data_IF_508069867050
#
_entry.id   IF_508069867050
#
_cell.length_a   1.000
_cell.length_b   1.000
_cell.length_c   1.000
_cell.angle_alpha   90.00
_cell.angle_beta   90.00
_cell.angle_gamma   90.00
#
_symmetry.space_group_name_H-M   'P 1'
#
loop_
_entity.id
_entity.type
_entity.pdbx_description
1 polymer ?
#
# COMPACT_ATOMS: atom_id res chain seq x y z
N UNK A 1 -0.72 -12.24 -2.97
CA UNK A 1 0.77 -11.65 -4.48
C UNK A 1 0.99 -10.35 -3.11
N UNK A 2 1.18 -10.29 -2.04
CA UNK A 2 1.57 -8.96 -1.01
C UNK A 2 2.93 -9.40 -1.34
N UNK A 3 3.82 -7.82 -2.13
CA UNK A 3 5.11 -7.49 -2.03
C UNK A 3 5.66 -6.22 -1.91
N UNK A 4 6.71 -5.97 -1.47
CA UNK A 4 7.03 -4.40 -1.77
C UNK A 4 7.00 -4.08 -3.25
N UNK A 5 7.07 -2.38 -3.38
CA UNK A 5 7.25 -2.05 -4.38
C UNK A 5 8.64 -1.30 -4.89
N UNK A 6 9.23 -0.75 -3.29
CA UNK A 6 10.44 -0.55 -3.22
C UNK A 6 11.71 -1.71 -3.55
N UNK A 7 12.73 -1.68 -4.03
CA UNK A 7 13.51 -3.07 -4.68
C UNK A 7 14.32 -3.38 -2.88
N UNK A 8 13.56 -4.55 -3.00
CA UNK A 8 14.08 -5.10 -1.65
C UNK A 8 15.21 -4.90 -0.65
N UNK A 9 16.70 -4.84 -1.45
CA UNK A 9 17.73 -4.28 -1.24
C UNK A 9 18.24 -3.10 -1.04
N UNK A 10 17.15 -2.04 -0.91
CA UNK A 10 17.11 -1.03 -0.43
C UNK A 10 15.71 -0.57 0.48
N UNK A 11 14.86 -1.76 0.28
CA UNK A 11 13.34 -1.51 0.99
C UNK A 11 13.73 -2.09 2.94
N UNK A 12 14.34 -3.79 2.62
CA UNK A 12 14.55 -4.55 3.75
C UNK A 12 15.70 -3.70 5.04
N UNK A 13 14.83 -3.77 6.20
CA UNK A 13 16.39 -2.99 7.08
C UNK A 13 17.67 -3.74 7.68
N UNK A 14 18.65 -3.16 7.90
CA UNK A 14 19.68 -4.30 8.78
C UNK A 14 19.73 -5.01 7.38
N UNK A 15 20.26 -5.42 6.35
CA UNK A 15 20.59 -6.50 5.50
C UNK A 15 22.01 -6.85 6.05
N UNK A 16 23.05 -5.72 6.25
CA UNK A 16 24.66 -6.19 6.40
C UNK A 16 24.50 -6.74 7.77
N UNK A 17 23.70 -6.12 8.56
CA UNK A 17 24.04 -6.50 10.16
C UNK A 17 22.97 -8.30 10.25
N UNK A 18 22.12 -8.21 9.90
CA UNK A 18 20.92 -9.65 9.36
C UNK A 18 22.33 -10.85 9.10
N UNK A 19 23.32 -10.68 8.06
CA UNK A 19 24.24 -11.44 6.51
C UNK A 19 22.51 -12.01 5.91
N UNK A 20 21.83 -10.99 5.35
CA UNK A 20 20.71 -11.62 4.80
C UNK A 20 20.70 -10.73 3.28
N UNK A 21 20.32 -11.56 2.33
CA UNK A 21 20.86 -11.11 0.95
C UNK A 21 18.95 -11.71 0.70
N UNK A 22 17.98 -10.57 0.08
CA UNK A 22 16.68 -11.09 -0.14
C UNK A 22 16.49 -12.04 -1.74
N UNK A 23 15.99 -12.79 -2.02
CA UNK A 23 15.91 -13.89 -2.67
C UNK A 23 15.01 -13.36 -4.03
N UNK A 24 14.54 -12.25 -3.86
CA UNK A 24 13.93 -11.73 -5.27
C UNK A 24 14.16 -10.13 -4.99
N UNK A 25 14.32 -9.90 -6.40
CA UNK A 25 14.76 -8.29 -6.49
C UNK A 25 13.30 -7.42 -5.75
N UNK A 26 12.03 -7.95 -5.43
CA UNK A 26 11.12 -7.38 -4.46
C UNK A 26 10.95 -8.66 -4.21
N UNK A 27 10.69 -8.07 -2.89
CA UNK A 27 10.51 -8.82 -1.59
C UNK A 27 9.08 -9.10 -1.40
N UNK A 28 8.85 -10.36 -1.18
CA UNK A 28 7.05 -10.88 -0.95
C UNK A 28 6.85 -10.70 0.74
N UNK A 29 5.53 -10.44 1.00
CA UNK A 29 4.78 -10.05 2.31
C UNK A 29 5.36 -11.36 3.53
N UNK A 30 5.70 -12.66 3.15
CA UNK A 30 6.38 -13.80 4.09
C UNK A 30 7.99 -13.60 4.55
N UNK A 31 8.46 -13.01 3.38
CA UNK A 31 9.76 -13.04 3.54
C UNK A 31 10.27 -11.46 4.43
N UNK A 32 9.27 -10.86 4.22
CA UNK A 32 8.86 -9.23 4.85
C UNK A 32 9.19 -9.42 6.34
N UNK A 33 7.77 -10.24 6.47
CA UNK A 33 7.39 -10.62 7.77
C UNK A 33 8.43 -11.53 8.56
N UNK A 34 8.95 -12.32 7.65
CA UNK A 34 9.85 -13.26 8.65
C UNK A 34 11.24 -12.26 8.70
N UNK A 35 11.92 -11.73 7.85
CA UNK A 35 12.56 -10.96 8.23
C UNK A 35 12.69 -10.00 9.64
N UNK A 36 11.42 -9.06 9.75
CA UNK A 36 11.26 -8.43 10.86
C UNK A 36 11.44 -9.86 12.16
N UNK A 37 10.85 -10.88 12.33
CA UNK A 37 10.93 -11.80 12.90
C UNK A 37 12.15 -12.33 13.27
N UNK A 38 13.33 -12.35 12.51
CA UNK A 38 14.29 -12.31 12.35
C UNK A 38 15.06 -11.15 13.20
N UNK A 39 14.82 -10.59 12.85
CA UNK A 39 15.52 -8.84 13.88
C UNK A 39 15.33 -8.73 14.53
N UNK A 40 13.55 -9.27 15.67
CA UNK A 40 13.25 -8.81 16.60
C UNK A 40 14.03 -10.53 17.71
N UNK A 41 14.09 -11.30 17.37
CA UNK A 41 14.83 -12.44 17.50
C UNK A 41 16.38 -12.25 17.94
N UNK A 42 17.16 -11.74 16.69
CA UNK A 42 18.85 -11.36 17.02
C UNK A 42 19.03 -10.28 17.95
N UNK A 43 17.89 -9.51 18.60
CA UNK A 43 17.75 -8.45 18.98
C UNK A 43 17.40 -8.53 20.29
N UNK A 44 17.06 -9.71 20.91
CA UNK A 44 15.92 -10.23 22.12
C UNK A 44 14.91 -9.44 22.25
N UNK A 45 14.14 -8.72 21.50
CA UNK A 45 13.17 -7.69 21.04
C UNK A 45 11.63 -7.90 21.86
N UNK A 46 11.50 -9.47 21.92
CA UNK A 46 10.32 -9.98 22.59
C UNK A 46 10.32 -10.02 23.90
N UNK A 47 11.04 -9.99 24.98
CA UNK A 47 10.64 -9.95 25.96
C UNK A 47 10.52 -8.28 26.28
N UNK A 48 11.01 -7.15 25.66
CA UNK A 48 10.97 -5.91 25.36
C UNK A 48 9.25 -5.30 24.98
N UNK A 49 8.29 -6.34 24.72
CA UNK A 49 7.33 -6.05 23.70
C UNK A 49 6.06 -6.81 24.33
N UNK A 50 5.01 -5.56 24.16
CA UNK A 50 3.90 -6.55 24.24
C UNK A 50 2.66 -6.03 23.34
N UNK A 51 2.17 -6.89 23.31
CA UNK A 51 1.73 -7.60 21.35
C UNK A 51 0.01 -7.36 22.21
N UNK A 52 -0.72 -7.45 21.03
CA UNK A 52 -2.03 -7.47 21.75
C UNK A 52 -2.98 -6.28 22.36
N UNK A 53 -2.41 -4.79 22.56
CA UNK A 53 -2.47 -3.98 22.98
C UNK A 53 -2.45 -2.50 22.55
N UNK A 54 -3.29 -1.55 23.02
CA UNK A 54 -3.26 -0.58 22.23
C UNK A 54 -3.07 0.50 23.28
N UNK A 55 -2.17 1.41 22.85
CA UNK A 55 -1.93 2.89 24.08
C UNK A 55 -3.54 3.31 23.67
N UNK A 56 -3.87 4.34 24.66
CA UNK A 56 -5.27 4.75 24.77
C UNK A 56 -5.00 5.90 25.35
N UNK A 57 -3.88 6.41 26.33
CA UNK A 57 -3.79 7.84 26.77
C UNK A 57 -2.04 7.48 27.06
N UNK A 58 -1.16 8.85 27.06
CA UNK A 58 0.17 9.64 27.26
C UNK A 58 -0.15 10.65 27.83
N UNK A 59 0.33 11.32 29.15
CA UNK A 59 -0.05 12.40 29.68
C UNK A 59 1.56 12.09 30.33
N UNK A 60 2.06 13.45 29.93
CA UNK A 60 2.87 14.08 31.00
C UNK A 60 2.71 14.58 32.11
N UNK A 61 3.64 14.25 33.45
CA UNK A 61 3.62 14.51 34.88
C UNK A 61 4.85 15.53 35.11
N UNK A 62 4.35 16.53 35.00
CA UNK A 62 5.47 17.96 35.32
C UNK A 62 6.19 17.58 36.77
N UNK A 63 5.12 17.27 37.96
CA UNK A 63 5.96 17.06 38.90
C UNK A 63 6.99 15.67 39.57
N UNK A 64 6.67 14.89 38.32
CA UNK A 64 7.49 13.55 37.97
C UNK A 64 8.66 13.72 37.16
N UNK A 65 8.31 14.38 36.37
CA UNK A 65 9.52 14.27 34.75
C UNK A 65 8.80 13.03 34.11
N UNK A 66 7.58 12.73 34.00
CA UNK A 66 7.39 11.24 33.03
C UNK A 66 6.24 10.95 32.64
N UNK A 67 6.26 10.29 31.55
CA UNK A 67 4.97 9.77 30.74
C UNK A 67 4.25 8.79 31.39
N UNK A 68 2.91 9.04 31.61
CA UNK A 68 2.45 8.30 32.07
C UNK A 68 1.41 7.70 31.20
N UNK A 69 1.54 6.10 30.45
CA UNK A 69 0.93 5.76 29.35
C UNK A 69 -0.11 4.75 29.74
N UNK A 70 -1.22 4.36 29.36
CA UNK A 70 -2.36 3.58 29.62
C UNK A 70 -2.95 2.90 28.46
N UNK A 71 -3.54 1.77 28.78
CA UNK A 71 -3.86 0.90 27.40
C UNK A 71 -5.06 0.75 27.54
N UNK A 72 -5.54 -0.09 26.56
CA UNK A 72 -7.10 -0.80 26.31
C UNK A 72 -7.05 -2.24 27.36
N UNK A 73 -5.80 -2.80 27.58
CA UNK A 73 -5.80 -3.78 28.71
C UNK A 73 -5.79 -3.72 29.95
N UNK A 74 -5.74 -2.10 30.39
CA UNK A 74 -6.12 -1.75 31.42
C UNK A 74 -4.52 -1.28 32.42
N UNK A 75 -3.27 -1.69 31.47
CA UNK A 75 -1.85 -1.30 32.02
C UNK A 75 -1.88 -0.10 32.22
N UNK A 76 -0.58 0.27 33.23
CA UNK A 76 -0.28 2.02 34.00
C UNK A 76 0.90 1.91 33.58
N UNK A 77 1.60 2.16 32.47
CA UNK A 77 3.33 2.49 32.45
C UNK A 77 3.79 3.60 32.69
N UNK A 78 4.65 3.76 32.98
CA UNK A 78 6.13 4.97 33.12
C UNK A 78 7.41 5.44 32.34
N UNK A 79 7.23 6.52 31.82
CA UNK A 79 7.98 6.52 31.19
C UNK A 79 9.03 7.80 30.57
N UNK A 80 10.48 7.94 30.91
CA UNK A 80 10.85 8.97 30.74
C UNK A 80 10.98 9.42 29.09
N UNK A 81 10.79 8.45 28.23
CA UNK A 81 10.97 8.83 26.75
C UNK A 81 9.71 8.02 26.14
N UNK A 82 9.13 8.48 25.21
CA UNK A 82 7.85 8.08 24.27
C UNK A 82 8.18 8.29 23.10
N UNK A 83 8.44 7.53 21.77
CA UNK A 83 8.64 7.37 21.11
C UNK A 83 7.42 7.19 19.65
N UNK A 84 6.82 7.37 19.28
CA UNK A 84 5.48 7.15 18.18
C UNK A 84 6.09 6.38 16.82
N UNK A 85 5.88 5.19 16.95
CA UNK A 85 6.58 4.43 16.01
C UNK A 85 5.15 3.93 14.86
N UNK A 86 4.56 4.45 14.97
CA UNK A 86 3.39 3.67 14.70
C UNK A 86 2.57 3.82 13.06
N UNK A 87 3.60 4.41 12.15
CA UNK A 87 3.56 4.35 10.56
C UNK A 87 2.96 4.91 10.06
N UNK A 88 2.56 5.58 9.02
CA UNK A 88 1.78 6.68 8.20
C UNK A 88 0.88 5.83 7.63
N UNK A 89 0.56 4.68 7.73
CA UNK A 89 -0.48 4.01 6.87
C UNK A 89 -0.97 2.50 7.42
N UNK A 90 -1.59 2.92 8.95
CA UNK A 90 -1.78 2.20 9.92
C UNK A 90 -3.44 1.91 10.19
N UNK A 91 -4.43 3.05 9.59
CA UNK A 91 -5.47 3.00 10.15
C UNK A 91 -6.31 2.82 8.95
N UNK A 92 -7.33 1.62 8.19
CA UNK A 92 -8.09 1.23 7.57
C UNK A 92 -8.80 2.20 7.51
N UNK A 93 -8.88 2.36 6.29
CA UNK A 93 -10.03 3.76 6.18
C UNK A 93 -11.43 3.10 4.86
N UNK A 94 -12.74 2.64 5.73
CA UNK A 94 -13.46 2.80 5.15
C UNK A 94 -14.56 3.43 4.33
N UNK A 95 -14.56 3.75 2.77
CA UNK A 95 -15.25 4.92 2.41
C UNK A 95 -16.89 4.99 2.78
N UNK A 96 -17.24 6.32 2.98
CA UNK A 96 -18.20 6.31 3.67
C UNK A 96 -19.61 5.99 2.59
N UNK A 97 -20.23 5.00 2.42
CA UNK A 97 -20.75 4.03 1.74
C UNK A 97 -22.09 4.07 2.38
N UNK A 98 -23.54 3.86 1.95
CA UNK A 98 -24.56 3.88 2.04
C UNK A 98 -25.10 2.45 2.27
N UNK A 99 -25.53 1.92 3.55
CA UNK A 99 -25.86 0.71 3.80
C UNK A 99 -24.64 -0.23 3.86
N UNK A 100 -23.69 0.08 4.07
CA UNK A 100 -22.52 -1.03 4.22
C UNK A 100 -22.40 -1.94 5.50
N UNK A 101 -23.60 -1.75 6.38
CA UNK A 101 -23.40 -2.73 7.12
C UNK A 101 -24.63 -3.62 6.77
N UNK A 102 -25.43 -3.25 5.63
CA UNK A 102 -26.59 -3.85 5.49
C UNK A 102 -26.21 -5.82 4.66
N UNK A 103 -25.22 -5.08 4.17
CA UNK A 103 -24.58 -6.62 3.31
C UNK A 103 -24.30 -7.95 3.89
N UNK A 104 -25.34 -8.68 3.29
CA UNK A 104 -25.76 -10.36 4.02
C UNK A 104 -24.58 -11.05 3.54
N UNK A 105 -23.50 -11.00 2.38
CA UNK A 105 -22.01 -11.83 2.41
C UNK A 105 -21.35 -11.71 3.14
N UNK A 106 -19.82 -12.52 2.68
CA UNK A 106 -18.96 -12.11 3.67
C UNK A 106 -18.05 -10.78 3.59
N UNK A 107 -17.28 -9.67 4.17
CA UNK A 107 -16.79 -8.75 4.15
C UNK A 107 -15.61 -8.38 5.30
N UNK A 108 -14.79 -8.07 4.50
CA UNK A 108 -13.27 -7.43 5.23
C UNK A 108 -12.18 -6.85 4.13
N UNK A 109 -11.29 -5.99 5.18
CA UNK A 109 -10.31 -5.08 4.45
C UNK A 109 -9.08 -5.75 4.21
N UNK A 110 -8.56 -5.84 3.50
CA UNK A 110 -7.12 -6.12 3.00
C UNK A 110 -6.35 -5.86 3.98
N UNK A 111 -6.20 -5.32 4.68
CA UNK A 111 -5.22 -5.14 5.96
C UNK A 111 -5.30 -5.88 6.75
N UNK A 112 -6.82 -6.61 6.80
CA UNK A 112 -7.47 -7.99 7.70
C UNK A 112 -7.84 -9.31 7.56
N UNK A 113 -7.35 -9.55 6.39
CA UNK A 113 -7.70 -10.87 5.33
C UNK A 113 -7.78 -11.53 6.01
N UNK A 114 -9.25 -12.19 5.99
CA UNK A 114 -9.60 -13.26 6.22
C UNK A 114 -9.55 -14.63 5.13
N UNK A 115 -8.53 -15.32 6.01
CA UNK A 115 -7.90 -16.67 5.41
C UNK A 115 -8.72 -17.62 5.95
N UNK A 116 -9.46 -18.03 6.62
CA UNK A 116 -10.28 -18.63 7.63
C UNK A 116 -11.22 -19.27 6.51
N UNK A 117 -11.82 -17.50 5.70
CA UNK A 117 -12.73 -17.66 4.70
C UNK A 117 -12.06 -17.64 3.23
N UNK A 118 -11.08 -16.97 2.88
CA UNK A 118 -10.65 -17.61 1.46
C UNK A 118 -9.77 -18.88 1.53
N UNK A 119 -9.26 -19.44 2.30
CA UNK A 119 -8.28 -20.29 2.05
C UNK A 119 -6.74 -19.70 1.97
N UNK A 120 -5.71 -20.43 2.15
CA UNK A 120 -4.39 -19.74 1.95
C UNK A 120 -3.56 -19.70 0.86
N UNK A 121 -4.47 -20.36 0.21
CA UNK A 121 -3.73 -20.31 -1.50
C UNK A 121 -5.48 -19.59 -2.46
N UNK A 122 -6.46 -19.36 -1.64
CA UNK A 122 -7.44 -18.85 -2.08
C UNK A 122 -8.49 -19.99 -2.80
N UNK A 123 -8.07 -21.14 -2.33
CA UNK A 123 -8.80 -22.45 -2.83
C UNK A 123 -10.49 -22.48 -2.42
N UNK A 124 -10.26 -21.67 -1.46
CA UNK A 124 -12.17 -21.47 -0.96
C UNK A 124 -13.20 -20.34 -2.04
N UNK A 125 -12.56 -19.34 -2.80
CA UNK A 125 -13.38 -19.12 -3.34
C UNK A 125 -13.55 -19.28 -4.76
N UNK A 126 -13.53 -20.83 -5.01
CA UNK A 126 -13.53 -21.73 -6.50
C UNK A 126 -15.13 -21.21 -7.28
N UNK A 127 -16.04 -21.43 -5.99
CA UNK A 127 -17.71 -20.72 -5.99
C UNK A 127 -18.29 -19.34 -6.30
N UNK A 128 -17.20 -18.48 -5.73
CA UNK A 128 -17.58 -17.35 -5.13
C UNK A 128 -17.46 -16.47 -6.20
N UNK A 129 -18.56 -15.31 -6.26
CA UNK A 129 -18.31 -14.24 -7.26
C UNK A 129 -17.88 -13.14 -5.78
N UNK A 130 -16.71 -12.70 -6.17
CA UNK A 130 -16.19 -11.98 -5.33
C UNK A 130 -16.15 -10.49 -6.06
N UNK A 131 -16.28 -9.55 -5.32
CA UNK A 131 -16.38 -7.67 -5.59
C UNK A 131 -15.10 -7.61 -4.61
N UNK A 132 -14.42 -6.45 -5.26
CA UNK A 132 -13.35 -5.66 -5.06
C UNK A 132 -13.25 -4.17 -4.69
N UNK A 133 -13.71 -3.48 -4.31
CA UNK A 133 -13.36 -1.79 -3.97
C UNK A 133 -12.26 -1.46 -4.10
N UNK A 134 -11.70 -0.41 -5.26
CA UNK A 134 -10.90 -0.03 -5.04
C UNK A 134 -9.89 -0.70 -5.47
N UNK A 135 -8.71 0.11 -6.85
CA UNK A 135 -7.71 -0.37 -7.58
C UNK A 135 -6.72 0.50 -7.02
N UNK A 136 -6.06 0.56 -6.02
CA UNK A 136 -4.69 1.19 -5.47
C UNK A 136 -3.72 0.20 -5.70
N UNK A 137 -2.51 0.03 -4.70
CA UNK A 137 -1.34 -0.80 -4.82
C UNK A 137 -1.41 -2.11 -4.46
N UNK A 138 -2.70 -2.38 -2.93
CA UNK A 138 -3.49 -3.25 -2.94
C UNK A 138 -4.25 -4.35 -3.55
N UNK A 139 -5.28 -3.91 -4.12
CA UNK A 139 -5.91 -4.26 -5.26
C UNK A 139 -5.43 -4.73 -6.66
N UNK A 140 -3.87 -3.64 -6.77
CA UNK A 140 -3.62 -4.12 -7.96
C UNK A 140 -2.69 -5.73 -7.90
N UNK A 141 -2.20 -5.93 -6.45
CA UNK A 141 -1.36 -7.03 -6.48
C UNK A 141 -2.68 -7.85 -5.78
N UNK A 142 -3.79 -7.36 -5.11
CA UNK A 142 -4.80 -8.76 -5.05
C UNK A 142 -5.80 -9.56 -6.53
N UNK A 143 -5.92 -8.49 -7.21
CA UNK A 143 -7.23 -8.71 -8.48
C UNK A 143 -6.21 -9.95 -9.33
N UNK A 144 -5.27 -10.31 -9.66
CA UNK A 144 -4.48 -11.16 -10.32
C UNK A 144 -4.69 -12.69 -9.57
N UNK A 145 -4.66 -12.42 -8.65
CA UNK A 145 -4.56 -13.86 -7.47
C UNK A 145 -5.72 -14.38 -7.26
N UNK A 146 -6.86 -13.50 -7.17
CA UNK A 146 -8.37 -13.37 -7.23
C UNK A 146 -8.93 -13.98 -8.42
N UNK A 147 -8.55 -13.62 -9.55
CA UNK A 147 -8.99 -13.65 -10.63
C UNK A 147 -9.10 -14.86 -11.27
N UNK A 148 -7.51 -15.62 -10.89
CA UNK A 148 -6.94 -16.84 -11.19
C UNK A 148 -8.21 -18.03 -10.41
N UNK A 149 -8.51 -17.64 -8.74
CA UNK A 149 -9.54 -19.13 -8.32
C UNK A 149 -10.98 -18.63 -8.72
N UNK A 150 -11.25 -17.34 -8.27
CA UNK A 150 -13.25 -17.20 -8.20
C UNK A 150 -13.57 -17.34 -9.26
N UNK A 151 -14.97 -18.02 -8.75
CA UNK A 151 -15.82 -18.24 -10.00
C UNK A 151 -16.56 -16.77 -11.20
N UNK A 152 -16.25 -15.82 -10.01
CA UNK A 152 -16.40 -14.31 -11.33
C UNK A 152 -15.91 -13.04 -10.02
N UNK A 153 -15.20 -12.07 -10.84
CA UNK A 153 -14.41 -11.30 -10.09
C UNK A 153 -15.11 -10.01 -10.49
N UNK A 154 -15.82 -9.03 -9.65
CA UNK A 154 -16.16 -7.74 -9.88
C UNK A 154 -14.92 -6.75 -9.29
N UNK A 155 -14.07 -5.71 -10.05
CA UNK A 155 -13.56 -4.68 -9.93
C UNK A 155 -13.98 -3.12 -9.40
N UNK A 156 -14.58 -2.66 -8.34
CA UNK A 156 -15.09 -1.44 -8.53
C UNK A 156 -13.88 -0.16 -8.62
N UNK A 157 -14.20 0.48 -9.96
CA UNK A 157 -13.31 1.36 -9.75
C UNK A 157 -13.85 2.85 -9.63
N UNK A 158 -13.25 3.51 -9.05
CA UNK A 158 -13.21 5.19 -9.21
C UNK A 158 -12.11 5.49 -10.30
N UNK A 159 -10.79 5.61 -10.08
CA UNK A 159 -10.12 5.64 -10.39
C UNK A 159 -9.30 4.83 -10.89
N UNK A 160 -8.48 4.81 -12.48
CA UNK A 160 -7.61 3.39 -12.17
C UNK A 160 -6.34 4.29 -12.15
N UNK A 161 -5.41 3.32 -11.88
CA UNK A 161 -4.03 3.46 -11.05
C UNK A 161 -3.14 3.38 -12.31
N UNK A 162 -1.91 4.47 -12.25
CA UNK A 162 -0.56 3.77 -13.39
C UNK A 162 -0.12 2.55 -13.22
N UNK A 163 -0.58 1.93 -13.90
CA UNK A 163 0.44 0.52 -13.68
C UNK A 163 1.31 0.56 -14.82
N UNK A 164 2.99 0.46 -14.27
CA UNK A 164 3.70 0.13 -14.73
C UNK A 164 4.31 -1.14 -14.67
N UNK A 165 5.74 -1.77 -15.45
CA UNK A 165 6.36 -3.04 -15.24
C UNK A 165 6.44 -3.16 -13.83
N UNK A 166 6.52 -4.53 -13.92
CA UNK A 166 7.26 -4.79 -12.40
C UNK A 166 8.52 -5.69 -13.26
N UNK A 167 9.69 -5.10 -12.94
CA UNK A 167 10.80 -6.11 -13.24
C UNK A 167 11.07 -7.15 -12.35
N UNK A 168 10.74 -8.06 -12.01
CA UNK A 168 10.43 -8.90 -10.87
C UNK A 168 11.69 -9.94 -11.28
N UNK A 169 12.76 -10.54 -10.46
CA UNK A 169 13.32 -11.46 -10.85
C UNK A 169 14.60 -12.01 -9.67
N UNK A 170 14.82 -13.34 -9.80
CA UNK A 170 15.31 -14.73 -8.41
C UNK A 170 16.94 -13.56 -8.02
N UNK A 171 17.27 -13.29 -7.34
CA UNK A 171 18.71 -12.69 -6.61
C UNK A 171 19.72 -13.61 -7.50
N UNK A 172 20.22 -13.40 -8.11
CA UNK A 172 21.65 -13.88 -8.29
C UNK A 172 22.41 -14.39 -7.37
N UNK A 173 22.28 -15.82 -7.32
CA UNK A 173 23.82 -16.18 -6.07
C UNK A 173 25.17 -16.02 -6.38
N UNK A 174 25.53 -15.77 -7.01
CA UNK A 174 26.92 -15.35 -7.34
C UNK A 174 27.28 -14.02 -7.16
N UNK A 175 26.27 -12.82 -7.39
CA UNK A 175 26.40 -11.76 -7.16
C UNK A 175 26.01 -11.91 -5.71
N UNK A 176 25.03 -11.96 -4.77
CA UNK A 176 24.96 -12.36 -3.66
C UNK A 176 26.44 -12.79 -2.89
N UNK A 177 27.27 -13.92 -3.10
CA UNK A 177 28.48 -14.32 -2.84
C UNK A 177 29.65 -13.20 -2.99
N UNK A 178 29.32 -12.05 -3.98
CA UNK A 178 30.44 -11.28 -4.10
C UNK A 178 30.15 -10.26 -3.11
N UNK A 179 28.75 -10.12 -2.52
CA UNK A 179 28.87 -8.84 -1.50
C UNK A 179 29.80 -8.54 -0.52
N UNK A 180 30.24 -7.18 -0.06
CA UNK A 180 31.42 -7.06 1.21
C UNK A 180 30.22 -6.37 2.25
N UNK A 181 30.62 -6.44 3.56
CA UNK A 181 30.45 -5.41 4.97
C UNK A 181 30.18 -4.32 3.91
N UNK A 182 29.26 -3.66 4.05
CA UNK A 182 28.45 -2.25 3.96
C UNK A 182 28.36 -2.18 2.46
N UNK A 183 27.39 -3.56 1.91
CA UNK A 183 26.80 -3.31 0.73
C UNK A 183 25.70 -2.51 0.36
N UNK A 184 24.92 -2.93 1.34
CA UNK A 184 23.62 -2.15 1.36
C UNK A 184 23.54 -0.58 1.73
N UNK A 185 24.47 0.45 2.68
CA UNK A 185 24.58 1.11 2.58
C UNK A 185 24.91 1.95 1.61
N UNK A 186 26.32 1.46 0.84
CA UNK A 186 26.63 1.94 -0.17
C UNK A 186 25.71 2.05 -1.76
N UNK A 187 24.87 0.83 -1.59
CA UNK A 187 23.88 0.89 -2.44
C UNK A 187 22.58 1.67 -2.74
N UNK A 188 22.05 1.86 -1.21
CA UNK A 188 21.08 2.66 -1.12
C UNK A 188 22.19 4.63 -1.73
N UNK A 189 22.86 5.03 -0.95
CA UNK A 189 23.81 5.93 -1.24
C UNK A 189 24.17 6.07 -2.27
N UNK A 190 24.42 5.22 -3.18
CA UNK A 190 24.48 5.52 -5.17
C UNK A 190 22.81 5.72 -5.87
N UNK A 191 21.69 5.03 -5.17
CA UNK A 191 20.79 5.60 -5.64
C UNK A 191 19.95 6.52 -5.15
N UNK A 192 20.38 6.79 -4.00
CA UNK A 192 19.98 8.94 -3.50
C UNK A 192 21.26 9.69 -4.11
N UNK A 193 22.49 8.94 -4.55
CA UNK A 193 23.10 10.14 -5.13
C UNK A 193 22.40 10.29 -6.97
N UNK A 194 21.98 9.32 -7.70
CA UNK A 194 21.67 9.18 -8.96
C UNK A 194 20.55 10.34 -9.03
N UNK A 195 19.49 10.61 -8.25
CA UNK A 195 18.36 11.72 -8.04
C UNK A 195 19.02 12.71 -8.02
N UNK A 196 20.24 13.18 -7.78
CA UNK A 196 21.16 14.42 -7.09
C UNK A 196 21.18 14.78 -8.68
N UNK A 197 21.15 16.48 -9.20
CA UNK A 197 21.34 17.13 -9.72
C UNK A 197 22.99 17.28 -10.51
N UNK A 198 23.59 17.29 -11.16
CA UNK A 198 25.36 17.52 -11.42
C UNK A 198 25.25 19.38 -11.30
N UNK A 199 25.91 19.66 -10.71
CA UNK A 199 26.69 21.50 -11.06
C UNK A 199 26.19 21.80 -12.16
N UNK A 200 26.56 20.75 -13.44
CA UNK A 200 26.59 21.45 -14.70
C UNK A 200 25.05 21.40 -15.10
N UNK A 201 23.88 20.44 -14.78
CA UNK A 201 22.38 20.53 -14.72
C UNK A 201 21.88 22.10 -14.16
N UNK A 202 22.07 21.95 -12.88
CA UNK A 202 21.69 23.32 -12.08
C UNK A 202 22.13 24.43 -12.40
N UNK A 203 23.11 24.83 -12.79
CA UNK A 203 23.38 26.13 -14.02
C UNK A 203 22.67 26.08 -15.11
N UNK A 204 22.63 24.84 -15.79
CA UNK A 204 21.60 24.59 -17.46
C UNK A 204 20.45 24.95 -16.97
N UNK A 205 19.92 24.73 -15.58
CA UNK A 205 18.32 25.11 -14.89
C UNK A 205 18.11 26.03 -14.35
N UNK A 206 19.08 27.09 -14.02
CA UNK A 206 19.35 28.50 -13.99
C UNK A 206 19.25 29.47 -14.95
N UNK A 207 19.26 29.09 -15.94
CA UNK A 207 19.48 29.63 -17.54
C UNK A 207 18.15 29.69 -17.98
N UNK A 208 17.04 28.36 -17.48
CA UNK A 208 15.49 28.21 -17.85
C UNK A 208 14.68 28.53 -16.98
N UNK A 209 14.18 29.49 -18.04
CA UNK A 209 12.98 30.31 -17.23
C UNK A 209 12.01 29.65 -16.65
N UNK A 210 11.09 29.72 -15.24
CA UNK A 210 10.20 29.03 -14.78
C UNK A 210 8.88 28.40 -15.87
N UNK A 211 8.82 29.16 -16.36
CA UNK A 211 7.53 28.94 -17.33
C UNK A 211 8.16 27.63 -18.56
N UNK A 212 9.06 28.14 -19.06
CA UNK A 212 9.70 26.74 -19.80
C UNK A 212 10.07 25.70 -19.04
N UNK A 213 10.23 25.72 -17.62
CA UNK A 213 10.31 24.60 -16.54
C UNK A 213 9.44 23.70 -16.42
N UNK A 214 8.44 24.55 -16.29
CA UNK A 214 6.92 23.98 -16.25
C UNK A 214 6.37 23.33 -17.38
N UNK A 215 6.78 24.20 -18.68
CA UNK A 215 6.21 23.25 -20.04
C UNK A 215 7.26 22.36 -20.11
N UNK A 216 8.21 21.59 -19.65
CA UNK A 216 9.34 20.83 -19.67
C UNK A 216 8.56 19.59 -19.15
N UNK A 217 7.90 19.95 -17.74
CA UNK A 217 8.19 18.94 -16.77
C UNK A 217 6.53 18.47 -17.33
N UNK A 218 5.77 19.28 -17.58
CA UNK A 218 3.93 18.91 -18.38
C UNK A 218 4.72 17.64 -19.58
N UNK A 219 5.15 18.11 -20.33
CA UNK A 219 5.15 17.27 -21.35
C UNK A 219 6.12 16.08 -21.43
N UNK A 220 7.01 15.55 -20.79
CA UNK A 220 7.67 14.70 -20.08
C UNK A 220 6.74 14.09 -19.08
N UNK A 221 5.74 14.99 -18.27
CA UNK A 221 4.42 13.72 -18.15
C UNK A 221 3.76 13.30 -18.57
N UNK A 222 3.31 14.23 -19.65
CA UNK A 222 2.05 13.37 -20.61
C UNK A 222 3.04 12.35 -21.54
N UNK A 223 4.44 12.89 -21.74
CA UNK A 223 4.99 11.85 -22.39
C UNK A 223 5.42 10.12 -21.98
N UNK A 224 5.23 10.37 -20.68
CA UNK A 224 5.67 9.01 -19.59
C UNK A 224 4.34 8.57 -19.63
N UNK A 225 2.58 9.44 -19.22
CA UNK A 225 1.69 8.61 -19.19
C UNK A 225 0.81 8.41 -20.69
N UNK A 226 1.36 9.06 -21.75
CA UNK A 226 0.96 8.29 -23.02
C UNK A 226 1.51 6.91 -23.03
N UNK A 227 2.67 6.41 -22.31
CA UNK A 227 3.70 5.36 -22.55
C UNK A 227 2.67 4.36 -21.57
N UNK A 228 1.77 4.75 -20.67
CA UNK A 228 1.29 3.70 -20.02
C UNK A 228 -0.13 3.45 -20.29
N UNK A 229 -0.93 4.47 -20.63
CA UNK A 229 -1.67 4.60 -21.83
C UNK A 229 -1.21 3.40 -22.99
N UNK A 230 -0.59 3.79 -23.89
CA UNK A 230 0.06 2.82 -24.92
C UNK A 230 0.01 0.78 -24.65
N UNK A 231 0.65 1.10 -22.80
CA UNK A 231 1.05 -0.53 -22.24
C UNK A 231 -0.59 -0.54 -22.09
N UNK A 232 -1.36 -0.30 -21.62
CA UNK A 232 -2.71 -0.83 -21.43
C UNK A 232 -3.63 -0.93 -22.66
N UNK A 233 -3.26 -0.33 -23.64
CA UNK A 233 -4.19 -0.21 -24.87
C UNK A 233 -4.19 -2.07 -25.49
N UNK A 234 -2.78 -2.11 -25.73
CA UNK A 234 -1.58 -3.18 -25.73
C UNK A 234 -1.94 -4.32 -25.28
N UNK A 235 -2.46 -4.43 -23.88
CA UNK A 235 -2.37 -5.64 -22.92
C UNK A 235 -3.64 -5.70 -22.61
N UNK A 236 -4.85 -5.00 -22.74
CA UNK A 236 -6.22 -4.56 -22.17
C UNK A 236 -6.86 -5.26 -23.86
N UNK A 237 -7.36 -6.77 -24.12
CA UNK A 237 -7.96 -6.80 -25.41
C UNK A 237 -9.35 -6.09 -25.65
N UNK A 238 -10.00 -5.70 -24.52
CA UNK A 238 -11.48 -4.98 -24.97
C UNK A 238 -11.46 -3.58 -24.56
N UNK A 239 -11.33 -2.83 -25.72
CA UNK A 239 -11.16 -1.40 -25.67
C UNK A 239 -11.99 -0.63 -25.18
N UNK A 240 -13.57 -0.93 -24.55
CA UNK A 240 -13.97 -0.09 -23.32
C UNK A 240 -13.38 -0.30 -21.96
N UNK A 241 -12.73 -1.46 -21.75
CA UNK A 241 -12.29 -2.30 -20.32
C UNK A 241 -10.87 -1.41 -20.51
N UNK A 242 -9.84 -0.86 -21.80
CA UNK A 242 -9.03 -0.89 -22.35
C UNK A 242 -9.25 1.20 -21.94
N UNK A 243 -10.31 1.41 -22.22
CA UNK A 243 -10.41 3.15 -22.13
C UNK A 243 -10.43 2.89 -20.56
N UNK A 244 -10.97 2.73 -19.87
CA UNK A 244 -11.70 2.95 -18.49
C UNK A 244 -10.45 2.61 -17.97
N UNK A 245 -9.16 1.98 -17.66
CA UNK A 245 -8.71 1.60 -16.95
C UNK A 245 -7.09 2.76 -17.74
N UNK A 246 -7.32 3.93 -18.01
CA UNK A 246 -6.61 4.95 -18.21
C UNK A 246 -6.39 5.60 -17.31
N UNK A 247 -5.57 6.15 -17.21
CA UNK A 247 -5.24 7.25 -15.68
C UNK A 247 -5.48 8.61 -16.20
N UNK A 248 -5.90 9.67 -16.54
CA UNK A 248 -6.33 10.86 -16.79
C UNK A 248 -5.97 11.89 -15.52
N UNK A 249 -4.13 12.02 -15.09
CA UNK A 249 -3.71 12.89 -14.17
C UNK A 249 -2.41 12.68 -14.00
N UNK A 250 -1.99 13.62 -14.06
CA UNK A 250 -0.17 13.81 -13.69
C UNK A 250 0.60 12.55 -12.94
N UNK A 251 1.51 12.01 -13.45
CA UNK A 251 2.46 11.52 -13.13
C UNK A 251 2.74 11.64 -11.41
N UNK A 252 2.63 10.67 -10.65
CA UNK A 252 3.03 11.09 -9.16
C UNK A 252 1.80 11.73 -8.17
N UNK A 253 0.64 12.31 -8.67
CA UNK A 253 -0.26 12.39 -8.48
C UNK A 253 -1.09 11.45 -7.27
N UNK A 254 -1.09 10.16 -7.78
CA UNK A 254 -0.65 9.05 -6.88
C UNK A 254 0.30 8.36 -6.79
N UNK A 255 0.87 7.36 -5.89
CA UNK A 255 1.47 6.47 -5.70
C UNK A 255 1.20 5.73 -7.43
N UNK A 256 2.41 5.57 -7.92
CA UNK A 256 3.08 5.06 -9.09
C UNK A 256 2.75 2.91 -8.63
N UNK A 257 2.06 2.28 -9.47
CA UNK A 257 1.81 1.04 -8.97
C UNK A 257 2.57 0.33 -9.98
N UNK A 258 3.41 -0.91 -9.91
CA UNK A 258 3.50 -1.72 -11.17
C UNK A 258 3.29 -3.31 -10.85
N UNK A 259 3.12 -4.15 -11.62
CA UNK A 259 2.71 -5.27 -11.92
C UNK A 259 2.18 -5.73 -13.60
N UNK A 260 2.69 -7.04 -13.77
CA UNK A 260 2.80 -7.58 -14.83
C UNK A 260 1.55 -8.17 -15.13
N UNK A 261 0.86 -8.81 -13.97
CA UNK A 261 -0.49 -9.93 -14.23
C UNK A 261 -1.69 -8.52 -14.03
N UNK A 262 -1.64 -7.75 -13.89
CA UNK A 262 -3.17 -7.04 -13.04
C UNK A 262 -3.77 -6.35 -14.61
N UNK A 263 -2.84 -5.91 -15.94
CA UNK A 263 -3.84 -5.47 -16.87
C UNK A 263 -4.20 -6.81 -17.82
N UNK A 264 -3.29 -7.76 -17.58
CA UNK A 264 -3.85 -9.24 -18.21
C UNK A 264 -5.06 -9.31 -17.72
N UNK A 265 -5.15 -9.52 -15.92
CA UNK A 265 -6.24 -10.50 -15.28
C UNK A 265 -7.94 -9.64 -16.02
N UNK A 266 -7.71 -8.53 -16.80
CA UNK A 266 -9.43 -7.96 -17.01
C UNK A 266 -9.43 -8.62 -18.70
N UNK A 267 -8.72 -9.10 -19.19
CA UNK A 267 -8.75 -10.46 -20.15
C UNK A 267 -9.52 -11.88 -20.03
N UNK A 268 -9.31 -11.95 -18.86
CA UNK A 268 -10.02 -13.37 -18.43
C UNK A 268 -11.56 -12.96 -18.36
N UNK A 269 -12.45 -14.31 -18.79
CA UNK A 269 -13.85 -14.01 -18.66
C UNK A 269 -14.96 -14.13 -17.53
N UNK A 270 -14.27 -14.36 -16.50
CA UNK A 270 -14.51 -14.03 -15.36
C UNK A 270 -14.42 -13.01 -14.00
N UNK A 271 -13.37 -12.06 -15.16
CA UNK A 271 -13.63 -10.89 -14.42
C UNK A 271 -14.45 -9.39 -15.07
N UNK A 272 -14.78 -8.79 -14.43
CA UNK A 272 -15.19 -7.92 -14.74
C UNK A 272 -14.91 -6.34 -14.36
N UNK A 273 -14.70 -5.30 -14.86
CA UNK A 273 -14.09 -3.82 -14.46
C UNK A 273 -15.36 -3.44 -14.36
N UNK A 274 -15.92 -2.78 -12.94
CA UNK A 274 -16.66 -1.72 -13.05
C UNK A 274 -16.51 -0.17 -12.70
N UNK A 275 -16.18 0.56 -14.15
CA UNK A 275 -16.05 1.59 -14.15
C UNK A 275 -17.34 2.69 -13.46
N UNK A 276 -16.87 3.40 -12.22
CA UNK A 276 -17.90 4.36 -11.57
C UNK A 276 -17.92 5.90 -12.34
N UNK A 277 -17.26 5.89 -13.41
CA UNK A 277 -17.09 7.19 -13.67
C UNK A 277 -16.81 8.18 -12.64
N UNK A 278 -15.96 7.77 -11.59
CA UNK A 278 -15.15 9.24 -10.87
C UNK A 278 -16.13 9.30 -9.90
N UNK A 279 -17.42 8.80 -9.82
CA UNK A 279 -18.67 8.70 -8.80
C UNK A 279 -17.96 7.85 -7.53
N UNK A 280 -17.47 6.49 -7.69
CA UNK A 280 -17.16 5.58 -6.67
C UNK A 280 -18.44 5.08 -6.32
N UNK A 281 -18.48 3.89 -5.50
CA UNK A 281 -19.69 2.68 -4.94
C UNK A 281 -20.45 3.94 -3.75
N UNK A 282 -21.37 4.59 -3.78
CA UNK A 282 -22.10 4.98 -2.55
C UNK A 282 -22.78 4.65 -2.33
N UNK A 283 -23.49 3.52 -2.43
CA UNK A 283 -24.41 2.29 -2.06
C UNK A 283 -24.11 1.02 -1.96
N UNK A 284 -24.13 0.26 -0.94
CA UNK A 284 -24.21 -0.97 -0.64
C UNK A 284 -25.78 -1.66 -0.01
N UNK A 285 -26.30 -2.57 -0.43
CA UNK A 285 -27.54 -3.22 0.06
C UNK A 285 -27.23 -4.71 0.52
N UNK A 286 -28.30 -5.38 0.93
CA UNK A 286 -28.25 -7.04 1.37
C UNK A 286 -27.13 -7.70 0.45
N UNK A 287 -27.55 -7.59 -1.05
CA UNK A 287 -26.94 -8.56 -1.78
C UNK A 287 -25.81 -8.08 -2.18
N UNK A 288 -25.40 -6.71 -2.27
CA UNK A 288 -24.17 -6.07 -2.35
C UNK A 288 -24.39 -4.55 -3.59
N UNK A 289 -23.24 -4.34 -4.08
CA UNK A 289 -22.49 -2.81 -4.29
C UNK A 289 -23.94 -2.51 -5.26
N UNK A 290 -24.29 -1.33 -5.34
CA UNK A 290 -25.10 -0.82 -6.22
C UNK A 290 -24.36 0.76 -6.89
N UNK A 291 -24.72 0.31 -8.10
CA UNK A 291 -23.78 1.84 -9.53
C UNK A 291 -25.13 1.56 -10.44
N UNK A 292 -25.25 2.83 -11.22
CA UNK A 292 -26.30 3.11 -11.90
C UNK A 292 -27.33 2.57 -12.25
N UNK A 293 -27.85 1.84 -10.93
CA UNK A 293 -29.28 1.32 -10.97
C UNK A 293 -29.17 -0.02 -11.32
N UNK A 294 -28.12 -0.39 -11.21
CA UNK A 294 -27.50 -2.27 -11.03
C UNK A 294 -27.18 -2.46 -9.31
N UNK A 295 -27.50 -3.50 -9.24
CA UNK A 295 -26.97 -4.39 -7.46
C UNK A 295 -25.78 -5.52 -8.85
N UNK A 296 -24.76 -4.95 -8.17
CA UNK A 296 -23.65 -6.45 -8.63
C UNK A 296 -23.92 -7.48 -6.85
N UNK A 297 -24.59 -8.53 -7.41
CA UNK A 297 -24.76 -9.77 -6.41
C UNK A 297 -23.20 -10.20 -6.43
N UNK A 298 -23.08 -10.47 -4.70
CA UNK A 298 -21.57 -10.76 -4.43
C UNK A 298 -22.09 -12.10 -2.84
N UNK A 299 -21.00 -12.76 -3.34
CA UNK A 299 -20.49 -13.54 -1.66
C UNK A 299 -19.64 -13.13 -0.77
N UNK A 300 -18.68 -12.76 -1.54
CA UNK A 300 -17.68 -11.98 -0.70
C UNK A 300 -17.45 -10.28 -1.55
N UNK A 301 -17.14 -9.64 -0.71
CA UNK A 301 -16.58 -8.06 -0.60
C UNK A 301 -15.56 -7.83 0.33
N UNK A 302 -14.61 -7.41 -0.64
CA UNK A 302 -13.06 -7.03 -0.05
C UNK A 302 -12.94 -5.59 -0.42
N UNK A 303 -12.53 -4.98 0.92
CA UNK A 303 -12.15 -3.70 0.97
C UNK A 303 -10.72 -3.39 0.96
N UNK A 304 -10.38 -2.65 -0.51
CA UNK A 304 -9.42 -2.16 -0.79
C UNK A 304 -9.02 -0.81 -0.95
N UNK A 305 -9.66 -0.29 -0.39
CA UNK A 305 -9.95 1.46 -0.03
C UNK A 305 -8.67 1.80 0.96
N UNK A 306 -7.89 1.59 1.18
CA UNK A 306 -6.60 2.11 2.11
C UNK A 306 -6.45 2.54 3.07
N UNK A 307 -6.35 3.66 4.00
CA UNK A 307 -5.99 3.85 4.58
C UNK A 307 -6.48 5.65 4.97
N UNK A 308 -6.50 6.21 6.55
CA UNK A 308 -6.49 7.39 6.82
C UNK A 308 -4.39 7.85 6.62
N UNK A 309 -4.18 8.51 5.99
CA UNK A 309 -3.13 9.11 5.47
C UNK A 309 -2.47 10.62 5.67
N UNK A 310 -1.44 10.89 6.66
CA UNK A 310 -1.14 12.62 6.94
C UNK A 310 -1.68 13.00 8.17
N UNK A 311 -2.03 11.80 9.05
CA UNK A 311 -2.28 11.75 10.05
C UNK A 311 -0.72 11.12 10.86
N UNK A 312 -0.23 11.85 12.24
CA UNK A 312 0.34 10.42 13.05
C UNK A 312 -0.42 9.67 13.26
N UNK A 313 -0.25 8.40 13.29
CA UNK A 313 -0.93 7.40 13.71
C UNK A 313 -1.34 7.15 15.06
N UNK A 314 -1.20 7.97 15.71
CA UNK A 314 -0.97 8.51 17.21
C UNK A 314 -2.41 8.80 17.72
N UNK A 315 -3.38 7.11 17.85
CA UNK A 315 -4.71 6.88 18.29
C UNK A 315 -4.86 7.09 19.80
N UNK A 316 -3.89 7.46 20.29
CA UNK A 316 -4.24 7.91 22.04
C UNK A 316 -4.04 9.30 21.92
N UNK A 317 -4.79 9.79 23.39
CA UNK A 317 -4.91 10.90 23.90
C UNK A 317 -3.22 11.45 24.49
N UNK A 318 -2.57 12.33 23.77
CA UNK A 318 -1.27 12.74 24.22
C UNK A 318 -1.61 14.20 25.14
N UNK A 319 -1.15 14.11 26.31
CA UNK A 319 -1.26 15.85 26.78
C UNK A 319 0.23 15.83 26.82
N UNK A 320 0.66 16.76 26.77
CA UNK A 320 2.06 17.36 27.53
C UNK A 320 1.75 18.72 28.56
N UNK A 321 2.74 19.37 28.76
CA UNK A 321 2.69 20.84 29.82
C UNK A 321 2.02 21.17 29.82
N UNK A 322 1.08 21.23 31.35
CA UNK A 322 -0.06 22.24 31.34
C UNK A 322 -1.38 21.10 30.61
N UNK A 323 -1.17 20.15 30.40
CA UNK A 323 -2.18 19.23 30.04
C UNK A 323 -3.00 19.50 28.50
N UNK A 324 -2.17 20.38 27.64
CA UNK A 324 -2.69 20.78 26.46
C UNK A 324 -2.63 19.59 25.58
N UNK A 325 -3.61 19.32 24.97
CA UNK A 325 -3.85 17.69 24.22
C UNK A 325 -2.99 18.56 22.60
N UNK A 326 -2.29 17.17 21.89
CA UNK A 326 -1.82 17.06 20.63
C UNK A 326 -2.34 17.68 19.67
N UNK A 327 -3.79 17.31 19.15
CA UNK A 327 -4.71 17.51 18.24
C UNK A 327 -4.92 18.93 18.41
N UNK A 328 -5.68 19.08 19.65
CA UNK A 328 -6.00 20.41 19.62
C UNK A 328 -4.61 21.56 19.92
N UNK A 329 -3.47 21.30 19.52
CA UNK A 329 -2.44 21.74 19.01
C UNK A 329 -1.92 22.48 17.50
N UNK A 330 -2.45 21.16 16.76
CA UNK A 330 -2.24 21.12 15.36
C UNK A 330 -3.58 20.44 14.61
#
# INVERSE_FOLDING_TARGET
GIACDVVSYDYLPLLDEMDYVPKKHYAEGPEIYSHCQEIAKRYDLYDLAVFQTTVTSTVWDEAEEVWHVKTDRGDHMRAKFVICANGPMCKPKLSRISGIEDFKGHSFHTSRWDYAYTGQNLEKLQDKVVGIIGTGASAVQIVPEVAKTAKHLYVFQRTPSSIDFRDDWPTDPNWARKLKPGWQAERRQRTIDSQKKTPEQIERDKKISREEKIRLQEAANIDHMMRIHRRIEKEVHDPATAEALKPWYMYMCKRPCFHNDYLPAFNRPNVTLVDTHGKGITEINERGPVFDGQTYELDVLIYATGFEVQKTGIYNEIRGVGGRELNEKY
#
